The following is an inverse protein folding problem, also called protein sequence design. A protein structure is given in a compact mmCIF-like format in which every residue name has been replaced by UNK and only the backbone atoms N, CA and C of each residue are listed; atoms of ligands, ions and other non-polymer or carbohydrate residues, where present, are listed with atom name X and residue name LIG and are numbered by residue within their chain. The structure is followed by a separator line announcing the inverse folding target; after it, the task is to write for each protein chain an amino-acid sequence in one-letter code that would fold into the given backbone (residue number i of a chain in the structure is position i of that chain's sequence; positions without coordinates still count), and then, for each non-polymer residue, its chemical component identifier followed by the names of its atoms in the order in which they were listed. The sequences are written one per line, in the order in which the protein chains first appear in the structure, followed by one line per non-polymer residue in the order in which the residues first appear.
data_IF_827301710011
#
_entry.id   IF_827301710011
#
_cell.length_a   1.000
_cell.length_b   1.000
_cell.length_c   1.000
_cell.angle_alpha   90.00
_cell.angle_beta   90.00
_cell.angle_gamma   90.00
#
_symmetry.space_group_name_H-M   'P 1'
#
loop_
_entity.id
_entity.type
_entity.pdbx_description
1 polymer ?
#
# COMPACT_ATOMS: atom_id res chain seq x y z
N UNK A 1 -14.23 -7.71 -3.83
CA UNK A 1 -12.86 -8.36 -4.00
C UNK A 1 -12.55 -8.57 -2.26
N UNK A 2 -12.09 -9.58 -1.85
CA UNK A 2 -11.30 -9.54 -0.39
C UNK A 2 -10.96 -8.42 0.09
N UNK A 3 -10.78 -7.39 1.21
CA UNK A 3 -10.41 -6.36 1.59
C UNK A 3 -8.75 -6.31 1.65
N UNK A 4 -8.30 -5.14 0.90
CA UNK A 4 -6.64 -5.16 0.67
C UNK A 4 -6.42 -6.01 -0.34
N UNK A 5 -6.85 -6.41 -1.08
CA UNK A 5 -6.41 -7.39 -2.67
C UNK A 5 -5.71 -6.87 -3.21
N UNK A 6 -6.00 -6.17 -3.43
CA UNK A 6 -5.21 -4.86 -4.55
C UNK A 6 -4.23 -5.03 -4.41
N UNK A 7 -3.89 -4.16 -2.51
CA UNK A 7 -2.91 -3.69 -1.97
C UNK A 7 -1.89 -4.69 -2.08
N UNK A 8 -2.35 -5.91 -1.61
CA UNK A 8 -1.35 -6.70 -1.42
C UNK A 8 -0.66 -7.68 -2.61
N UNK A 9 -1.71 -8.08 -3.80
CA UNK A 9 -0.89 -8.29 -4.75
C UNK A 9 -0.08 -7.15 -5.56
N UNK A 10 -0.23 -6.05 -5.11
CA UNK A 10 0.40 -4.98 -6.05
C UNK A 10 2.14 -4.74 -5.36
N UNK A 11 1.93 -5.27 -3.99
CA UNK A 11 3.48 -4.73 -2.99
C UNK A 11 3.91 -6.39 -3.60
N UNK A 12 3.65 -7.29 -3.81
CA UNK A 12 3.79 -8.19 -3.74
C UNK A 12 4.56 -8.23 -5.16
N UNK A 13 3.76 -8.10 -6.70
CA UNK A 13 4.46 -7.91 -7.54
C UNK A 13 5.50 -6.82 -7.56
N UNK A 14 5.41 -5.79 -6.73
CA UNK A 14 6.50 -4.97 -6.46
C UNK A 14 8.07 -5.50 -6.16
N UNK A 15 7.65 -6.13 -4.94
CA UNK A 15 8.61 -6.49 -4.11
C UNK A 15 9.51 -7.18 -4.93
N UNK A 16 8.68 -8.59 -5.84
CA UNK A 16 9.71 -9.67 -6.80
C UNK A 16 10.18 -9.23 -7.83
N UNK A 17 9.70 -8.10 -8.29
CA UNK A 17 10.20 -7.00 -9.52
C UNK A 17 11.52 -6.04 -8.70
N UNK A 18 11.45 -5.74 -7.56
CA UNK A 18 12.87 -5.23 -6.94
C UNK A 18 14.00 -6.27 -6.14
N UNK A 19 13.14 -7.41 -6.10
CA UNK A 19 14.04 -8.31 -6.09
C UNK A 19 15.10 -8.68 -6.91
N UNK A 20 14.44 -9.16 -8.42
CA UNK A 20 15.00 -9.21 -9.51
C UNK A 20 16.23 -7.94 -9.76
N UNK A 21 15.63 -6.94 -9.55
CA UNK A 21 16.64 -5.50 -9.72
C UNK A 21 17.73 -5.82 -8.54
N UNK A 22 17.58 -6.06 -7.23
CA UNK A 22 18.49 -6.37 -6.98
C UNK A 22 19.49 -7.19 -6.77
N UNK A 23 19.01 -8.29 -7.38
CA UNK A 23 19.95 -9.45 -8.61
C UNK A 23 20.88 -9.19 -9.33
N UNK A 24 20.24 -8.27 -10.40
CA UNK A 24 20.14 -7.86 -11.42
C UNK A 24 21.65 -7.12 -11.31
N UNK A 25 21.71 -6.29 -10.23
CA UNK A 25 22.12 -4.76 -10.39
C UNK A 25 23.51 -4.58 -8.87
N UNK A 26 23.05 -6.22 -8.46
CA UNK A 26 23.63 -6.28 -6.89
C UNK A 26 23.40 -5.07 -5.99
N UNK A 27 22.35 -4.60 -5.88
CA UNK A 27 22.24 -3.62 -5.15
C UNK A 27 21.21 -4.11 -3.74
N UNK A 28 22.11 -3.58 -2.88
CA UNK A 28 21.74 -3.84 -0.98
C UNK A 28 20.36 -2.84 -1.26
N UNK A 29 20.22 -1.85 -1.73
CA UNK A 29 19.41 -0.35 -1.73
C UNK A 29 17.88 -1.53 -2.25
N UNK A 30 18.11 -1.78 -3.65
CA UNK A 30 17.01 -2.81 -4.36
C UNK A 30 16.02 -3.86 -3.53
N UNK A 31 17.40 -4.80 -2.82
CA UNK A 31 17.37 -5.59 -1.72
C UNK A 31 16.23 -5.43 -0.58
N UNK A 32 16.53 -4.54 -0.15
CA UNK A 32 16.27 -3.59 1.11
C UNK A 32 14.41 -3.43 1.02
N UNK A 33 14.29 -2.78 -0.40
CA UNK A 33 12.99 -2.07 -0.81
C UNK A 33 11.87 -3.22 -1.05
N UNK A 34 12.61 -4.44 -1.84
CA UNK A 34 12.07 -5.92 -2.43
C UNK A 34 11.20 -6.73 -0.84
N UNK A 35 12.36 -6.52 -0.10
CA UNK A 35 12.16 -6.85 1.42
C UNK A 35 11.15 -6.20 1.89
N UNK A 36 11.16 -5.12 2.41
CA UNK A 36 9.96 -4.37 2.48
C UNK A 36 8.64 -4.48 1.69
N UNK A 37 8.89 -4.44 0.64
CA UNK A 37 7.12 -4.48 -0.41
C UNK A 37 6.68 -5.94 0.23
N UNK A 38 7.53 -7.07 0.45
CA UNK A 38 7.17 -8.29 0.44
C UNK A 38 6.48 -8.60 1.35
N UNK A 39 7.13 -7.36 3.07
CA UNK A 39 6.92 -7.74 4.55
C UNK A 39 5.33 -7.00 4.17
N UNK A 40 5.38 -6.04 3.65
CA UNK A 40 4.17 -5.24 3.61
C UNK A 40 3.26 -5.77 2.82
N UNK A 41 2.82 -6.54 2.13
CA UNK A 41 2.34 -7.02 0.95
C UNK A 41 1.68 -8.44 2.35
N UNK A 42 2.48 -8.80 3.13
CA UNK A 42 2.20 -10.08 3.81
C UNK A 42 1.33 -9.49 5.06
N UNK A 43 1.64 -8.73 5.64
CA UNK A 43 1.28 -7.20 6.84
C UNK A 43 0.16 -6.94 6.55
N UNK A 44 -0.28 -6.54 5.34
CA UNK A 44 -1.45 -5.90 4.50
C UNK A 44 -2.59 -7.17 3.89
N UNK A 45 -2.01 -8.13 3.61
CA UNK A 45 -2.99 -9.76 2.95
C UNK A 45 -3.72 -10.17 4.54
N UNK A 46 -2.63 -10.49 5.68
CA UNK A 46 -3.10 -10.54 6.90
C UNK A 46 -4.11 -9.43 7.94
N UNK A 47 -4.52 -8.22 7.46
CA UNK A 47 -5.30 -7.07 7.57
C UNK A 47 -4.48 -6.29 8.83
N UNK A 48 -3.42 -6.42 9.08
CA UNK A 48 -2.20 -6.53 10.40
C UNK A 48 -2.57 -4.59 10.42
N UNK A 49 -3.00 -4.06 11.37
CA UNK A 49 -2.94 -2.73 11.53
C UNK A 49 -1.87 -1.50 11.48
N UNK A 50 -1.20 -2.31 11.63
CA UNK A 50 0.34 -1.90 11.37
C UNK A 50 1.00 -1.88 10.28
N UNK A 51 0.56 -2.64 9.44
CA UNK A 51 1.14 -2.80 8.39
C UNK A 51 0.49 -2.10 7.17
N UNK A 52 -0.52 -2.30 7.45
CA UNK A 52 -1.67 -1.44 6.68
C UNK A 52 -1.17 0.15 6.76
N UNK A 53 -0.94 0.33 7.78
CA UNK A 53 -0.36 2.00 7.98
C UNK A 53 0.50 2.71 7.82
N UNK A 54 1.61 1.53 7.60
CA UNK A 54 2.85 1.69 7.14
C UNK A 54 2.85 1.47 5.47
N UNK A 55 2.07 0.76 5.04
CA UNK A 55 2.13 0.30 3.59
C UNK A 55 1.29 1.94 3.29
N UNK A 56 0.41 2.25 3.74
CA UNK A 56 -0.09 3.65 3.09
C UNK A 56 0.68 4.56 3.45
N UNK A 57 1.37 4.68 4.51
CA UNK A 57 2.89 6.11 4.33
C UNK A 57 3.81 5.98 3.20
N UNK A 58 3.71 4.45 2.76
CA UNK A 58 5.08 4.04 1.64
C UNK A 58 4.33 4.35 0.17
N UNK A 59 3.44 3.66 0.20
CA UNK A 59 2.75 4.18 -1.06
C UNK A 59 2.30 5.54 -1.16
N UNK A 60 1.82 6.50 -0.30
CA UNK A 60 1.88 7.85 -0.25
C UNK A 60 3.56 8.38 -0.90
N UNK A 61 3.83 8.08 -0.24
CA UNK A 61 5.80 8.14 -0.57
C UNK A 61 6.22 7.99 -2.00
N UNK A 62 5.94 6.59 -2.76
CA UNK A 62 6.15 5.92 -3.93
C UNK A 62 5.48 7.11 -4.70
N UNK A 63 4.13 7.31 -4.48
CA UNK A 63 3.36 8.02 -5.57
C UNK A 63 3.24 9.33 -5.53
N UNK A 64 4.38 10.09 -4.54
CA UNK A 64 4.76 11.43 -4.45
C UNK A 64 5.66 11.56 -5.20
N UNK A 65 6.96 10.58 -5.19
CA UNK A 65 8.21 10.96 -6.43
C UNK A 65 7.69 10.14 -7.40
N UNK A 66 7.21 9.46 -7.42
CA UNK A 66 6.25 8.90 -9.20
C UNK A 66 5.72 10.07 -9.75
N UNK A 67 5.26 11.01 -9.39
CA UNK A 67 4.79 12.02 -10.12
C UNK A 67 5.97 13.62 -9.53
N UNK A 68 6.31 13.57 -9.11
CA UNK A 68 7.64 14.31 -9.18
C UNK A 68 8.60 13.72 -10.50
N UNK A 69 9.24 12.90 -10.62
CA UNK A 69 9.64 12.25 -11.50
C UNK A 69 8.76 12.36 -13.03
N UNK A 70 7.61 12.15 -13.04
CA UNK A 70 6.61 12.33 -14.45
C UNK A 70 6.63 13.62 -14.61
N UNK A 71 6.63 14.68 -13.80
CA UNK A 71 6.62 16.29 -13.79
C UNK A 71 8.04 16.30 -14.48
N UNK A 72 9.01 15.85 -14.05
CA UNK A 72 10.26 15.74 -14.10
C UNK A 72 10.33 15.37 -16.15
N UNK A 73 9.68 14.78 -16.59
CA UNK A 73 9.55 13.56 -17.98
C UNK A 73 9.85 12.78 -18.20
N UNK A 74 9.75 12.16 -17.41
CA UNK A 74 10.09 10.81 -17.16
C UNK A 74 8.81 9.56 -17.16
N UNK A 75 8.46 9.74 -18.56
CA UNK A 75 7.02 8.99 -18.67
C UNK A 75 7.01 7.39 -17.88
N UNK A 76 7.72 6.70 -17.81
CA UNK A 76 7.70 5.56 -17.04
C UNK A 76 7.36 5.58 -15.72
N UNK A 77 7.59 6.80 -14.93
CA UNK A 77 6.96 7.15 -13.39
C UNK A 77 5.63 7.13 -13.37
N UNK A 78 4.94 7.69 -14.56
CA UNK A 78 3.36 6.94 -14.79
C UNK A 78 2.98 5.46 -14.21
N UNK A 79 3.41 4.59 -14.70
CA UNK A 79 3.08 3.01 -13.64
C UNK A 79 3.70 3.19 -12.57
N UNK A 80 4.70 3.56 -12.14
CA UNK A 80 4.67 3.91 -10.56
C UNK A 80 3.93 4.49 -9.71
N UNK A 81 3.03 5.45 -10.44
CA UNK A 81 2.41 6.73 -10.14
C UNK A 81 0.65 5.85 -10.18
N UNK A 82 0.66 5.21 -11.39
CA UNK A 82 -0.75 3.85 -11.38
C UNK A 82 -0.59 3.25 -10.24
N UNK A 83 0.54 2.57 -10.16
CA UNK A 83 0.17 1.28 -9.06
C UNK A 83 0.56 1.68 -7.47
N UNK A 84 1.04 2.58 -6.95
CA UNK A 84 0.89 2.86 -5.80
C UNK A 84 -0.53 4.01 -5.51
N UNK A 85 -1.41 4.46 -6.63
CA UNK A 85 -2.55 5.24 -6.60
C UNK A 85 -3.28 4.02 -6.26
N UNK A 86 -3.31 3.14 -6.62
CA UNK A 86 -4.19 1.82 -6.52
C UNK A 86 -4.13 1.32 -5.63
N UNK A 87 -2.77 1.24 -4.77
CA UNK A 87 -2.41 0.57 -3.12
C UNK A 87 -2.98 1.47 -2.62
N UNK A 88 -2.88 2.50 -2.64
CA UNK A 88 -3.63 4.04 -1.84
C UNK A 88 -5.07 4.04 -1.74
N UNK A 89 -5.50 3.84 -2.94
CA UNK A 89 -7.04 3.46 -2.97
C UNK A 89 -7.34 2.27 -2.49
N UNK A 90 -7.12 1.14 -2.65
CA UNK A 90 -7.67 0.05 -1.80
C UNK A 90 -7.38 0.05 -0.16
N UNK A 91 -6.36 0.92 0.10
CA UNK A 91 -5.87 0.97 2.01
C UNK A 91 -7.32 1.92 2.57
N UNK A 92 -7.30 2.65 1.53
CA UNK A 92 -8.37 3.92 1.90
C UNK A 92 -9.99 3.18 2.32
N UNK A 93 -10.08 2.74 0.89
CA UNK A 93 -11.36 1.92 1.17
C UNK A 93 -11.54 0.94 2.45
N UNK A 94 -10.43 -0.02 2.57
CA UNK A 94 -10.41 -0.68 3.74
C UNK A 94 -10.45 0.07 4.98
N UNK A 95 -9.86 1.57 4.96
CA UNK A 95 -10.07 2.05 6.36
C UNK A 95 -11.18 2.87 6.44
N UNK A 96 -11.83 3.50 5.57
CA UNK A 96 -13.22 3.70 5.78
C UNK A 96 -13.81 3.03 6.05
N UNK A 97 -14.20 1.72 5.76
CA UNK A 97 -14.98 0.31 6.03
C UNK A 97 -15.30 -0.01 7.04
N UNK A 98 -13.90 0.11 8.05
CA UNK A 98 -13.84 -0.06 9.31
C UNK A 98 -14.16 0.67 10.52
N UNK A 99 -13.93 1.81 9.77
CA UNK A 99 -14.24 3.00 10.33
C UNK A 99 -15.88 3.15 10.58
N UNK A 100 -16.80 2.78 9.46
CA UNK A 100 -17.86 2.43 9.22
C UNK A 100 -18.40 1.59 10.39
N UNK A 101 -17.60 0.55 10.35
CA UNK A 101 -18.21 -1.01 11.46
C UNK A 101 -17.84 -0.21 12.59
N UNK A 102 -16.36 0.20 13.06
CA UNK A 102 -16.51 0.88 14.59
C UNK A 102 -17.36 1.93 15.27
N UNK A 103 -18.32 2.25 13.96
CA UNK A 103 -19.54 3.47 14.08
C UNK A 103 -20.65 2.94 14.75
N UNK A 104 -21.26 1.48 13.49
CA UNK A 104 -22.46 1.20 13.48
C UNK A 104 -22.52 0.13 14.86
N UNK A 105 -21.42 -0.24 15.65
CA UNK A 105 -21.07 -1.18 16.71
C UNK A 105 -21.80 -0.14 17.99
N UNK A 106 -21.43 0.88 17.94
CA UNK A 106 -21.79 1.70 19.24
C UNK A 106 -23.59 1.49 19.28
N UNK A 107 -24.21 0.84 20.66
CA UNK A 107 -25.43 1.06 20.90
C UNK A 107 -25.94 2.19 20.91
N UNK A 108 -27.03 2.58 20.47
CA UNK A 108 -27.60 4.01 21.43
C UNK A 108 -27.69 3.69 22.68
N UNK A 109 -26.91 3.84 23.62
CA UNK A 109 -26.81 3.59 25.05
C UNK A 109 -26.86 5.48 25.15
N UNK A 110 -28.39 5.60 24.99
CA UNK A 110 -28.96 6.77 26.10
C UNK A 110 -30.05 7.43 25.68
N UNK A 111 -30.97 6.97 25.09
CA UNK A 111 -32.66 7.29 24.57
C UNK A 111 -33.66 6.48 25.29
N UNK A 112 -33.17 6.71 26.77
CA UNK A 112 -34.47 5.81 27.49
C UNK A 112 -34.30 5.69 28.84
N UNK A 113 -34.44 6.73 29.92
CA UNK A 113 -35.08 6.85 31.01
C UNK A 113 -35.16 8.11 31.75
#
# INVERSE_FOLDING_TARGET
MKRLALATLLLSINGVLLLYYAYSWGSLVYLAFALLSLVLAYGVGAENRTAVKVALIYAAVEFFFALLFLIAGNLFSAIDAAISFFILHDILGYIKEVALEDEGEKPEAGAGE
#
